data_IF_679616357162
#
_entry.id   IF_679616357162
#
_cell.length_a   1.000
_cell.length_b   1.000
_cell.length_c   1.000
_cell.angle_alpha   90.00
_cell.angle_beta   90.00
_cell.angle_gamma   90.00
#
_symmetry.space_group_name_H-M   'P 1'
#
loop_
_entity.id
_entity.type
_entity.pdbx_description
1 polymer ?
#
# COMPACT_ATOMS: atom_id res chain seq x y z
N UNK A 1 -13.36 -69.54 -47.41
CA UNK A 1 -14.09 -68.86 -45.91
C UNK A 1 -14.59 -67.67 -46.03
N UNK A 2 -15.27 -67.77 -45.97
CA UNK A 2 -15.79 -65.80 -45.39
C UNK A 2 -15.64 -65.76 -44.01
N UNK A 3 -14.46 -64.64 -44.04
CA UNK A 3 -14.71 -64.13 -42.69
C UNK A 3 -15.25 -62.75 -42.68
N UNK A 4 -16.54 -63.38 -42.49
CA UNK A 4 -17.34 -61.56 -42.41
C UNK A 4 -17.71 -61.81 -40.70
N UNK A 5 -16.96 -60.30 -40.31
CA UNK A 5 -16.98 -60.12 -39.20
C UNK A 5 -18.66 -60.47 -38.66
N UNK A 6 -18.52 -60.94 -37.06
CA UNK A 6 -20.33 -61.21 -36.59
C UNK A 6 -20.49 -59.72 -36.32
N UNK A 7 -21.80 -59.70 -36.09
CA UNK A 7 -22.74 -58.40 -35.64
C UNK A 7 -22.37 -58.11 -34.35
N UNK A 8 -22.13 -59.16 -33.40
CA UNK A 8 -21.48 -58.95 -32.06
C UNK A 8 -20.16 -58.36 -32.02
N UNK A 9 -19.11 -58.91 -32.64
CA UNK A 9 -18.22 -58.49 -33.11
C UNK A 9 -17.67 -56.88 -33.27
N UNK A 10 -18.63 -56.54 -34.05
CA UNK A 10 -18.87 -55.15 -34.42
C UNK A 10 -19.21 -54.31 -33.33
N UNK A 11 -20.57 -54.73 -32.69
CA UNK A 11 -21.02 -54.06 -31.21
C UNK A 11 -19.92 -53.91 -29.94
N UNK A 12 -18.71 -55.38 -30.02
CA UNK A 12 -17.83 -55.49 -28.84
C UNK A 12 -17.01 -54.51 -29.41
N UNK A 13 -16.49 -54.48 -30.46
CA UNK A 13 -15.24 -53.07 -31.01
C UNK A 13 -15.56 -51.71 -30.65
N UNK A 14 -17.24 -51.57 -30.57
CA UNK A 14 -17.88 -50.01 -30.98
C UNK A 14 -17.79 -49.63 -29.39
N UNK A 15 -18.09 -50.78 -28.47
CA UNK A 15 -18.48 -50.73 -26.89
C UNK A 15 -17.06 -50.25 -26.42
N UNK A 16 -16.01 -50.99 -26.72
CA UNK A 16 -14.51 -50.36 -26.53
C UNK A 16 -13.89 -49.10 -27.22
N UNK A 17 -14.45 -48.85 -27.84
CA UNK A 17 -14.23 -47.66 -28.37
C UNK A 17 -14.70 -46.47 -27.89
N UNK A 18 -15.99 -47.06 -27.23
CA UNK A 18 -16.69 -45.54 -26.58
C UNK A 18 -16.32 -45.58 -25.08
N UNK A 19 -15.86 -46.91 -24.55
CA UNK A 19 -14.97 -46.84 -23.19
C UNK A 19 -13.61 -46.01 -23.30
N UNK A 20 -12.51 -46.14 -24.41
CA UNK A 20 -11.99 -45.79 -24.70
C UNK A 20 -11.48 -44.27 -24.87
N UNK A 21 -12.60 -43.78 -25.43
CA UNK A 21 -13.40 -42.39 -25.27
C UNK A 21 -13.50 -41.59 -23.95
N UNK A 22 -14.36 -42.65 -23.41
CA UNK A 22 -14.74 -41.62 -21.93
C UNK A 22 -14.19 -41.88 -20.60
N UNK A 23 -12.97 -42.76 -21.10
CA UNK A 23 -11.37 -42.83 -20.00
C UNK A 23 -10.82 -42.00 -20.28
N UNK A 24 -10.69 -41.71 -21.82
CA UNK A 24 -9.73 -40.11 -21.88
C UNK A 24 -10.08 -39.29 -21.71
N UNK A 25 -11.57 -38.87 -22.02
CA UNK A 25 -12.10 -37.31 -21.59
C UNK A 25 -12.15 -37.55 -20.35
N UNK A 26 -12.67 -38.20 -19.47
CA UNK A 26 -12.62 -38.37 -17.65
C UNK A 26 -11.02 -38.01 -17.23
N UNK A 27 -9.63 -38.77 -17.74
CA UNK A 27 -8.73 -38.50 -17.52
C UNK A 27 -8.25 -36.72 -17.51
N UNK A 28 -8.81 -36.61 -18.77
CA UNK A 28 -8.15 -35.00 -19.07
C UNK A 28 -9.07 -33.74 -18.60
N UNK A 29 -10.76 -34.31 -17.83
CA UNK A 29 -11.21 -33.31 -17.04
C UNK A 29 -10.80 -33.48 -15.55
N UNK A 30 -9.89 -34.47 -15.16
CA UNK A 30 -9.77 -34.65 -13.99
C UNK A 30 -8.26 -33.73 -13.95
N UNK A 31 -7.67 -33.74 -14.43
CA UNK A 31 -6.08 -33.06 -14.63
C UNK A 31 -6.45 -31.61 -14.83
N UNK A 32 -7.54 -31.29 -15.87
CA UNK A 32 -7.96 -29.65 -15.52
C UNK A 32 -8.69 -29.50 -14.64
N UNK A 33 -9.66 -30.13 -13.39
CA UNK A 33 -9.60 -29.72 -12.06
C UNK A 33 -9.23 -29.33 -11.31
N UNK A 34 -7.76 -30.14 -11.13
CA UNK A 34 -6.79 -30.03 -10.17
C UNK A 34 -5.54 -29.02 -11.20
N UNK A 35 -5.44 -28.40 -12.03
CA UNK A 35 -5.27 -26.90 -12.21
C UNK A 35 -6.13 -26.23 -11.90
N UNK A 36 -7.18 -26.15 -11.55
CA UNK A 36 -8.31 -25.23 -11.60
C UNK A 36 -8.03 -24.76 -9.81
N UNK A 37 -8.25 -25.91 -9.45
CA UNK A 37 -7.49 -25.94 -7.69
C UNK A 37 -6.24 -25.15 -7.62
N UNK A 38 -5.55 -25.64 -7.89
CA UNK A 38 -4.40 -25.20 -7.53
C UNK A 38 -4.03 -23.73 -8.36
N UNK A 39 -4.68 -23.42 -9.56
CA UNK A 39 -4.57 -21.78 -9.76
C UNK A 39 -5.29 -21.09 -8.85
N UNK A 40 -6.69 -21.34 -8.34
CA UNK A 40 -7.43 -20.95 -7.16
C UNK A 40 -6.83 -20.55 -5.63
N UNK A 41 -5.59 -21.64 -5.58
CA UNK A 41 -5.01 -21.64 -4.35
C UNK A 41 -3.86 -20.56 -4.88
N UNK A 42 -3.15 -20.68 -5.52
CA UNK A 42 -2.07 -19.65 -5.76
C UNK A 42 -2.83 -18.20 -5.52
N UNK A 43 -4.11 -18.17 -6.60
CA UNK A 43 -4.42 -16.47 -6.43
C UNK A 43 -4.90 -16.48 -4.96
N UNK A 44 -5.47 -16.96 -4.09
CA UNK A 44 -5.74 -16.89 -2.63
C UNK A 44 -4.41 -16.30 -2.02
N UNK A 45 -3.42 -17.20 -1.93
CA UNK A 45 -1.83 -16.65 -1.59
C UNK A 45 -1.82 -15.22 -1.93
N UNK A 46 -1.74 -15.28 -3.23
CA UNK A 46 -1.36 -14.00 -4.22
C UNK A 46 -1.98 -13.02 -3.48
N UNK A 47 -3.41 -13.01 -3.09
CA UNK A 47 -4.19 -11.98 -2.46
C UNK A 47 -4.26 -11.80 -0.81
N UNK A 48 -3.69 -12.88 -0.19
CA UNK A 48 -3.07 -12.15 1.12
C UNK A 48 -1.64 -11.79 0.93
N UNK A 49 -0.78 -12.07 0.19
CA UNK A 49 0.17 -11.33 0.25
C UNK A 49 0.60 -9.89 -0.27
N UNK A 50 -0.90 -9.92 -0.97
CA UNK A 50 -1.04 -8.11 -1.53
C UNK A 50 -1.89 -7.50 -0.29
N UNK A 51 -2.74 -8.12 0.62
CA UNK A 51 -3.02 -7.75 1.88
C UNK A 51 -2.06 -7.13 2.86
N UNK A 52 -0.93 -8.23 2.63
CA UNK A 52 0.10 -8.28 3.81
C UNK A 52 1.14 -6.86 3.12
N UNK A 53 1.19 -7.29 2.12
CA UNK A 53 2.17 -6.09 1.39
C UNK A 53 1.43 -4.27 1.41
N UNK A 54 0.30 -4.33 1.50
CA UNK A 54 -0.43 -2.90 1.34
C UNK A 54 -0.57 -2.42 2.77
N UNK A 55 -0.89 -3.81 4.21
CA UNK A 55 -0.56 -3.28 5.64
C UNK A 55 1.20 -2.27 5.80
N UNK A 56 1.96 -2.98 5.17
CA UNK A 56 3.29 -2.50 5.62
C UNK A 56 3.35 -1.70 5.16
N UNK A 57 2.92 -0.93 3.53
CA UNK A 57 2.87 0.02 3.03
C UNK A 57 2.22 1.19 4.05
N UNK A 58 1.18 0.77 4.46
CA UNK A 58 0.29 1.85 5.79
C UNK A 58 1.20 2.09 6.65
N UNK A 59 1.58 1.02 7.45
CA UNK A 59 2.54 1.03 8.44
C UNK A 59 3.85 2.50 8.32
N UNK A 60 4.49 1.73 7.00
CA UNK A 60 5.93 2.74 6.86
C UNK A 60 5.24 3.95 6.64
N UNK A 61 4.57 4.63 5.98
CA UNK A 61 3.80 5.57 5.59
C UNK A 61 3.40 6.69 6.64
N UNK A 62 2.80 5.96 7.46
CA UNK A 62 2.47 6.42 9.17
C UNK A 62 3.23 6.68 9.58
N UNK A 63 4.04 5.90 10.15
CA UNK A 63 5.85 5.79 10.71
C UNK A 63 6.49 7.50 9.93
N UNK A 64 6.71 7.49 8.80
CA UNK A 64 7.30 8.54 7.90
C UNK A 64 6.63 9.99 8.59
N UNK A 65 5.40 10.00 8.65
CA UNK A 65 4.37 11.04 9.18
C UNK A 65 4.43 11.21 10.61
N UNK A 66 4.75 10.28 11.54
CA UNK A 66 5.03 10.55 12.73
C UNK A 66 6.47 11.18 13.01
N UNK A 67 7.83 10.54 12.05
CA UNK A 67 8.66 11.01 12.51
C UNK A 67 8.98 12.70 11.70
N UNK A 68 8.01 12.53 11.07
CA UNK A 68 8.41 14.21 10.46
C UNK A 68 7.72 15.15 12.05
N UNK A 69 6.30 14.87 11.93
CA UNK A 69 5.70 15.20 12.97
C UNK A 69 6.82 15.42 13.94
N UNK A 70 6.74 14.22 14.47
CA UNK A 70 8.14 14.48 15.76
C UNK A 70 9.30 15.63 15.68
N UNK A 71 9.83 15.46 14.39
CA UNK A 71 11.09 16.32 14.09
C UNK A 71 10.37 17.73 14.16
N UNK A 72 9.24 18.24 13.14
CA UNK A 72 8.72 19.60 13.57
C UNK A 72 8.23 19.85 14.83
N UNK A 73 7.96 19.34 15.99
CA UNK A 73 7.18 19.07 17.01
C UNK A 73 8.42 19.72 17.71
N UNK A 74 9.75 18.91 17.73
CA UNK A 74 11.26 19.50 18.74
C UNK A 74 11.55 20.62 18.11
N UNK A 75 11.46 21.39 16.98
CA UNK A 75 11.90 22.44 16.30
C UNK A 75 11.01 23.93 16.87
N UNK A 76 9.89 23.43 16.88
CA UNK A 76 8.85 24.08 18.05
C UNK A 76 8.94 24.04 18.92
N UNK A 77 9.32 23.63 19.68
CA UNK A 77 9.53 23.08 20.83
C UNK A 77 10.91 24.32 21.86
N UNK A 78 11.59 23.92 20.60
CA UNK A 78 13.50 25.32 20.61
C UNK A 78 12.98 26.40 20.59
N UNK A 79 12.04 26.41 19.15
CA UNK A 79 11.81 27.90 19.63
C UNK A 79 10.66 28.72 20.59
N UNK A 80 10.22 27.81 21.26
CA UNK A 80 9.26 28.24 22.15
C UNK A 80 11.10 28.49 23.36
N UNK A 81 11.54 27.47 23.97
CA UNK A 81 12.77 27.63 24.44
C UNK A 81 13.62 29.02 24.43
N UNK A 82 13.56 29.41 23.11
CA UNK A 82 14.31 30.75 23.14
C UNK A 82 13.72 31.63 23.15
N UNK A 83 12.42 31.97 23.14
CA UNK A 83 11.25 33.31 23.68
C UNK A 83 11.28 33.22 24.84
N UNK A 84 10.99 32.62 25.66
CA UNK A 84 11.36 31.75 27.01
C UNK A 84 12.70 32.44 27.73
N UNK A 85 13.96 31.99 27.01
CA UNK A 85 14.88 32.94 27.39
C UNK A 85 15.35 34.31 26.81
N UNK A 86 14.43 35.05 26.20
CA UNK A 86 14.58 36.40 25.75
C UNK A 86 14.21 37.13 26.37
N UNK A 87 12.89 36.77 26.97
CA UNK A 87 11.87 37.11 28.07
C UNK A 87 12.25 36.79 29.48
N UNK A 88 13.29 35.79 29.79
CA UNK A 88 13.33 35.51 31.26
C UNK A 88 12.48 34.80 31.98
N UNK A 89 11.40 34.57 31.89
CA UNK A 89 9.95 34.08 31.98
C UNK A 89 9.26 33.00 31.36
N UNK A 90 8.55 32.50 32.35
CA UNK A 90 7.82 31.08 30.90
C UNK A 90 6.66 31.75 30.38
N UNK A 91 6.30 31.36 29.41
CA UNK A 91 5.15 31.74 28.51
C UNK A 91 3.90 31.49 28.49
N UNK A 92 2.83 32.15 29.02
CA UNK A 92 1.71 32.01 28.89
C UNK A 92 0.50 31.77 28.01
N UNK A 93 -0.62 31.18 28.01
CA UNK A 93 -1.60 30.81 26.92
C UNK A 93 -2.06 32.09 26.81
N UNK A 94 -2.10 33.45 27.77
CA UNK A 94 -2.39 34.81 26.89
C UNK A 94 -0.98 35.55 26.14
N UNK A 95 -0.34 34.94 26.16
CA UNK A 95 1.21 35.44 25.78
C UNK A 95 1.49 34.98 24.47
N UNK A 96 0.52 34.01 24.16
CA UNK A 96 0.52 33.27 22.41
C UNK A 96 -0.13 34.47 21.80
N UNK A 97 -1.02 34.72 22.51
CA UNK A 97 -2.42 35.75 21.32
C UNK A 97 -1.42 37.21 21.11
N UNK A 98 -0.67 37.74 21.96
CA UNK A 98 -0.37 39.36 21.95
C UNK A 98 1.35 38.54 20.67
N UNK A 99 1.99 37.64 21.04
CA UNK A 99 3.40 36.95 20.44
C UNK A 99 2.65 36.45 19.02
N UNK A 100 1.57 36.34 18.55
CA UNK A 100 0.78 36.24 17.28
C UNK A 100 0.76 37.59 16.66
N UNK A 101 0.16 38.35 17.26
CA UNK A 101 -0.15 39.94 16.78
C UNK A 101 1.27 40.88 16.25
N UNK A 102 1.97 40.15 17.59
CA UNK A 102 3.59 41.17 17.75
C UNK A 102 4.16 40.63 15.79
N UNK A 103 3.85 39.42 15.42
CA UNK A 103 4.91 38.55 14.46
C UNK A 103 4.03 39.39 13.37
N UNK A 104 3.09 39.06 13.09
CA UNK A 104 1.89 39.58 11.99
C UNK A 104 2.26 41.02 11.61
N UNK A 105 2.52 41.97 12.98
CA UNK A 105 2.57 43.15 12.94
C UNK A 105 4.08 43.61 12.49
N UNK A 106 5.13 43.02 12.79
CA UNK A 106 6.41 42.73 12.21
C UNK A 106 6.29 42.06 10.60
N UNK A 107 5.64 41.23 10.23
CA UNK A 107 5.70 40.70 8.95
C UNK A 107 4.65 41.62 8.01
N UNK A 108 3.65 42.49 8.03
CA UNK A 108 2.89 43.44 7.75
C UNK A 108 3.81 44.97 7.25
N UNK A 109 4.69 45.31 8.36
CA UNK A 109 5.63 46.59 8.76
C UNK A 109 6.65 46.53 7.54
N UNK A 110 7.94 45.24 7.62
CA UNK A 110 8.67 45.35 7.43
C UNK A 110 9.35 43.74 6.72
N UNK A 111 8.69 43.15 6.90
CA UNK A 111 8.60 41.12 6.43
C UNK A 111 9.79 40.89 7.02
N UNK A 112 10.17 41.42 8.61
CA UNK A 112 11.19 41.00 9.00
C UNK A 112 11.51 39.58 9.74
N UNK A 113 10.77 37.90 9.33
CA UNK A 113 10.61 37.45 9.91
C UNK A 113 10.74 36.65 8.46
N UNK A 114 10.06 37.00 7.31
CA UNK A 114 10.92 36.60 6.32
C UNK A 114 12.26 36.57 5.72
N UNK A 115 12.76 38.47 5.67
CA UNK A 115 14.11 38.83 5.78
C UNK A 115 14.96 37.64 6.53
N UNK A 116 14.74 37.84 8.24
CA UNK A 116 15.74 36.48 8.31
C UNK A 116 15.72 35.44 8.28
N UNK A 117 14.74 34.76 7.74
CA UNK A 117 14.50 33.58 7.39
C UNK A 117 14.56 32.75 6.26
N UNK A 118 15.28 33.94 5.42
CA UNK A 118 15.40 33.88 3.75
C UNK A 118 14.19 33.69 3.10
N UNK A 119 12.87 33.94 3.03
CA UNK A 119 11.84 33.19 2.72
C UNK A 119 11.44 33.67 1.16
N UNK A 120 12.30 35.00 0.87
CA UNK A 120 12.33 35.88 -0.66
C UNK A 120 13.25 35.31 -1.09
N UNK A 121 13.96 34.14 -0.75
CA UNK A 121 15.41 33.55 -1.33
C UNK A 121 14.75 32.06 -1.87
N UNK A 122 14.53 32.60 -3.23
CA UNK A 122 14.15 31.58 -3.97
C UNK A 122 15.36 30.31 -4.11
N UNK A 123 14.84 29.42 -3.29
CA UNK A 123 15.82 28.30 -3.65
C UNK A 123 15.14 26.93 -5.27
N UNK A 124 15.35 28.12 -5.99
CA UNK A 124 15.49 27.14 -7.06
C UNK A 124 17.26 26.58 -7.28
N UNK A 125 17.17 25.41 -6.76
CA UNK A 125 18.29 24.71 -7.01
C UNK A 125 18.06 23.13 -6.50
#
# INVERSE_FOLDING_TARGET
MNNNLSDDDFWNMLEVAEESVNTQTEKSVSSLKERIDQFSINESKSIEELKMMQARKRKMAAQAITAERKARNHRLFKLGEIVERVLERNITNEDIGKFETFLTEQEQCDKRLSRVMNKDCNYDK
#
